data_IF_393228715571
#
_entry.id   IF_393228715571
#
_cell.length_a   1.000
_cell.length_b   1.000
_cell.length_c   1.000
_cell.angle_alpha   90.00
_cell.angle_beta   90.00
_cell.angle_gamma   90.00
#
_symmetry.space_group_name_H-M   'P 1'
#
loop_
_entity.id
_entity.type
_entity.pdbx_description
1 polymer ?
#
# COMPACT_ATOMS: atom_id res chain seq x y z
N UNK A 1 12.73 7.91 11.08
CA UNK A 1 11.53 7.35 10.75
C UNK A 1 11.70 6.73 9.21
N UNK A 2 10.77 5.37 9.55
CA UNK A 2 10.39 4.65 8.16
C UNK A 2 9.59 5.31 7.58
N UNK A 3 9.28 5.28 5.83
CA UNK A 3 8.32 6.01 4.86
C UNK A 3 7.53 4.87 5.11
N UNK A 4 6.29 5.66 5.48
CA UNK A 4 4.94 4.89 5.39
C UNK A 4 4.06 5.13 4.19
N UNK A 5 4.01 3.78 3.60
CA UNK A 5 3.05 3.86 2.08
C UNK A 5 1.94 3.51 2.24
N UNK A 6 1.08 4.17 1.87
CA UNK A 6 -0.73 3.26 1.98
C UNK A 6 -0.69 2.83 0.23
N UNK A 7 -1.30 1.20 0.28
CA UNK A 7 -1.98 1.13 -1.18
C UNK A 7 -3.39 1.30 -1.05
N UNK A 8 -4.03 2.20 -1.73
CA UNK A 8 -4.91 2.23 -2.45
C UNK A 8 -5.72 1.94 -3.65
N UNK A 9 -6.77 1.29 -3.99
CA UNK A 9 -7.86 1.11 -5.07
C UNK A 9 -8.76 0.71 -5.03
N UNK A 10 -9.52 0.46 -6.38
CA UNK A 10 -11.05 0.03 -6.44
C UNK A 10 -10.79 -1.15 -5.78
N UNK A 11 -11.98 -2.01 -5.40
CA UNK A 11 -11.86 -3.52 -4.95
C UNK A 11 -11.83 -4.36 -6.25
N UNK A 12 -10.73 -5.06 -6.05
CA UNK A 12 -10.68 -6.48 -7.25
C UNK A 12 -9.51 -6.02 -7.87
N UNK A 13 -8.94 -4.99 -8.15
CA UNK A 13 -7.82 -4.70 -8.54
C UNK A 13 -6.58 -5.28 -8.51
N UNK A 14 -6.44 -6.07 -7.72
CA UNK A 14 -4.76 -7.03 -7.39
C UNK A 14 -4.57 -6.35 -6.00
N UNK A 15 -4.98 -5.40 -5.01
CA UNK A 15 -4.14 -4.54 -4.04
C UNK A 15 -3.51 -5.81 -3.14
N UNK A 16 -4.76 -6.69 -2.39
CA UNK A 16 -4.26 -7.44 -1.07
C UNK A 16 -3.31 -8.24 -2.27
N UNK A 17 -3.44 -8.75 -3.46
CA UNK A 17 -2.17 -9.40 -3.89
C UNK A 17 -1.27 -8.88 -3.89
N UNK A 18 -1.06 -7.15 -4.26
CA UNK A 18 0.13 -6.98 -4.59
C UNK A 18 0.86 -6.57 -2.97
N UNK A 19 0.07 -6.38 -1.85
CA UNK A 19 -0.17 -6.27 -0.25
C UNK A 19 1.00 -7.85 0.34
N UNK A 20 -0.06 -8.49 0.02
CA UNK A 20 0.46 -9.91 0.39
C UNK A 20 1.98 -10.69 -0.08
N UNK A 21 2.44 -10.19 -1.62
CA UNK A 21 3.45 -10.31 -2.39
C UNK A 21 4.69 -9.83 -1.36
N UNK A 22 4.70 -8.30 -1.17
CA UNK A 22 5.40 -7.76 -0.58
C UNK A 22 5.59 -7.96 0.85
N UNK A 23 4.57 -8.62 1.50
CA UNK A 23 4.93 -8.65 3.30
C UNK A 23 5.00 -10.28 3.12
N UNK A 24 4.92 -11.11 2.20
CA UNK A 24 5.48 -12.67 1.80
C UNK A 24 6.83 -12.62 1.77
N UNK A 25 7.44 -11.46 0.90
CA UNK A 25 8.74 -11.42 0.97
C UNK A 25 9.78 -11.11 2.26
N UNK A 26 8.97 -10.71 3.06
CA UNK A 26 9.48 -10.42 4.41
C UNK A 26 9.85 -11.96 5.20
N UNK A 27 8.52 -12.46 5.02
CA UNK A 27 8.99 -13.74 5.85
C UNK A 27 10.02 -14.95 5.50
N UNK A 28 10.74 -14.15 4.30
CA UNK A 28 11.93 -15.19 3.81
C UNK A 28 13.21 -14.68 4.35
N UNK A 29 12.96 -12.82 4.65
CA UNK A 29 14.28 -11.86 4.90
C UNK A 29 14.05 -11.89 6.60
N UNK A 30 13.02 -12.55 7.48
CA UNK A 30 13.03 -11.64 8.90
C UNK A 30 13.23 -12.57 9.74
N UNK A 31 14.76 -12.41 9.92
CA UNK A 31 15.21 -13.05 11.19
C UNK A 31 15.26 -11.75 12.41
N UNK A 32 13.97 -10.85 11.97
CA UNK A 32 14.19 -9.73 13.14
C UNK A 32 12.71 -10.00 14.15
N UNK A 33 13.40 -9.71 15.65
CA UNK A 33 12.18 -10.54 16.26
C UNK A 33 11.16 -9.42 17.21
N UNK A 34 11.13 -8.64 16.28
CA UNK A 34 9.95 -7.40 16.61
C UNK A 34 8.86 -6.82 15.27
N UNK A 35 8.24 -7.89 14.61
CA UNK A 35 7.46 -7.26 14.29
C UNK A 35 5.90 -7.58 14.11
N UNK A 36 5.11 -7.12 14.70
CA UNK A 36 4.01 -6.76 14.83
C UNK A 36 3.15 -6.79 13.33
N UNK A 37 2.63 -7.80 12.80
CA UNK A 37 1.85 -8.13 11.85
C UNK A 37 0.38 -8.03 12.24
N UNK A 38 0.17 -6.18 11.86
CA UNK A 38 -1.53 -6.29 12.08
C UNK A 38 -1.95 -6.86 10.33
N UNK A 39 -2.91 -7.29 10.12
CA UNK A 39 -3.33 -7.97 8.93
C UNK A 39 -3.74 -7.04 7.77
N UNK A 40 -3.36 -5.64 8.09
CA UNK A 40 -3.49 -4.50 7.34
C UNK A 40 -2.13 -3.55 7.17
N UNK A 41 -1.01 -3.77 7.88
CA UNK A 41 0.69 -3.54 7.79
C UNK A 41 1.49 -4.46 7.51
N UNK A 42 2.41 -3.84 7.09
CA UNK A 42 4.19 -4.97 6.80
C UNK A 42 4.78 -3.63 6.35
N UNK A 43 6.12 -3.99 7.28
CA UNK A 43 7.48 -3.29 6.49
C UNK A 43 7.84 -4.19 6.29
N UNK A 44 8.92 -3.46 4.83
CA UNK A 44 9.45 -4.10 4.26
C UNK A 44 10.79 -3.76 4.16
N UNK A 45 11.58 -4.35 3.34
CA UNK A 45 13.32 -3.75 3.54
C UNK A 45 13.21 -2.98 2.26
N UNK A 46 14.01 -2.16 2.36
CA UNK A 46 14.49 -1.60 0.89
C UNK A 46 16.00 -2.01 0.51
N UNK A 47 15.83 -2.89 -0.39
CA UNK A 47 16.97 -3.21 -1.47
C UNK A 47 18.08 -2.20 -1.73
N UNK A 48 19.24 -1.94 -1.34
CA UNK A 48 20.55 -1.36 -1.57
C UNK A 48 21.69 -1.79 -1.64
N UNK A 49 22.28 -2.17 -2.88
CA UNK A 49 23.18 -2.36 -3.31
C UNK A 49 24.76 -1.85 -2.85
N UNK A 50 24.61 -0.49 -2.66
CA UNK A 50 25.62 0.51 -1.91
C UNK A 50 25.83 0.03 -0.46
N UNK A 51 25.04 -0.31 0.34
CA UNK A 51 25.29 -1.01 1.81
C UNK A 51 25.61 -2.55 1.43
N UNK A 52 25.41 -3.01 0.58
CA UNK A 52 25.80 -4.72 0.37
C UNK A 52 27.68 -4.44 -0.17
N UNK A 53 27.70 -3.30 -0.52
CA UNK A 53 29.32 -3.32 -0.85
C UNK A 53 30.01 -2.61 0.14
N UNK A 54 29.15 -1.60 1.28
CA UNK A 54 29.91 -1.57 1.88
C UNK A 54 30.09 -2.21 3.15
N UNK A 55 28.73 -3.35 3.43
CA UNK A 55 29.29 -4.22 3.95
C UNK A 55 30.50 -5.50 3.63
N UNK A 56 30.58 -5.54 2.44
CA UNK A 56 31.76 -6.42 1.74
C UNK A 56 33.22 -5.90 2.50
N UNK A 57 33.49 -3.99 2.20
CA UNK A 57 34.47 -3.55 2.09
C UNK A 57 34.79 -3.55 4.04
N UNK A 58 33.45 -3.15 4.96
CA UNK A 58 34.08 -3.07 6.54
C UNK A 58 33.71 -3.90 7.19
N UNK A 59 33.63 -5.10 7.05
CA UNK A 59 32.71 -6.23 7.31
C UNK A 59 32.44 -6.19 8.70
N UNK A 60 31.09 -5.24 8.80
CA UNK A 60 30.41 -4.93 10.12
C UNK A 60 29.97 -6.30 10.58
N UNK A 61 29.94 -6.33 12.11
CA UNK A 61 28.99 -6.92 12.93
C UNK A 61 27.57 -7.45 12.59
N UNK A 62 27.21 -6.07 11.65
CA UNK A 62 25.48 -6.23 11.75
C UNK A 62 25.07 -4.96 10.56
N UNK A 63 24.28 -5.52 9.68
CA UNK A 63 23.74 -4.95 8.63
C UNK A 63 22.17 -4.42 8.96
N UNK A 64 21.75 -3.67 8.65
CA UNK A 64 20.37 -3.05 9.21
C UNK A 64 20.19 -1.97 7.98
N UNK A 65 19.51 -2.58 6.95
CA UNK A 65 18.38 -2.07 5.97
C UNK A 65 17.63 -0.88 6.31
N UNK A 66 17.47 0.23 5.13
CA UNK A 66 16.18 0.78 5.28
C UNK A 66 14.79 0.17 5.16
N UNK A 67 14.47 0.63 6.24
CA UNK A 67 12.76 -0.06 5.86
C UNK A 67 11.62 0.78 5.43
N UNK A 68 10.51 0.62 4.76
CA UNK A 68 8.98 1.03 4.16
C UNK A 68 8.41 0.12 5.14
N UNK A 69 6.86 0.98 5.64
CA UNK A 69 6.02 0.61 6.47
C UNK A 69 4.77 0.40 5.15
N UNK A 70 4.18 -0.77 4.89
CA UNK A 70 3.45 -0.41 4.00
C UNK A 70 2.18 -0.90 4.36
N UNK A 71 0.76 0.14 4.10
CA UNK A 71 -0.53 -0.40 4.96
C UNK A 71 -1.53 -0.70 3.61
N UNK A 72 -2.23 -1.98 3.82
CA UNK A 72 -3.12 -1.64 2.96
C UNK A 72 -4.12 -1.14 3.60
N UNK A 73 -4.71 -0.33 3.07
CA UNK A 73 -5.60 0.89 2.83
C UNK A 73 -7.27 0.41 2.24
N UNK A 74 -8.02 -0.03 3.06
CA UNK A 74 -9.38 -0.82 2.71
C UNK A 74 -10.79 0.17 2.47
N UNK A 75 -10.84 0.19 1.43
CA UNK A 75 -12.98 0.11 1.20
C UNK A 75 -12.46 2.05 0.75
N UNK A 76 -12.16 2.19 -0.49
CA UNK A 76 -12.14 3.19 -1.15
C UNK A 76 -13.44 2.69 -2.47
N UNK A 77 -14.59 3.41 -2.12
CA UNK A 77 -15.65 2.94 -3.27
C UNK A 77 -15.81 4.21 -3.41
N UNK A 78 -16.86 4.36 -4.64
CA UNK A 78 -17.54 5.40 -4.85
C UNK A 78 -18.62 6.00 -4.15
N UNK A 79 -18.22 7.29 -3.07
CA UNK A 79 -18.85 7.99 -2.41
C UNK A 79 -18.45 7.47 -1.16
N UNK A 80 -17.12 6.97 -1.08
CA UNK A 80 -16.74 6.66 0.14
C UNK A 80 -16.83 8.25 1.25
N UNK A 81 -16.45 9.23 0.32
CA UNK A 81 -16.18 10.76 0.98
C UNK A 81 -17.64 11.01 1.31
N UNK A 82 -18.98 10.37 1.59
CA UNK A 82 -20.05 11.18 2.22
C UNK A 82 -20.64 10.61 3.42
N UNK A 83 -19.46 9.82 3.83
CA UNK A 83 -19.81 9.56 5.16
C UNK A 83 -19.86 8.25 5.82
N UNK A 84 -20.84 7.56 4.77
CA UNK A 84 -21.43 6.10 4.89
C UNK A 84 -20.40 5.24 5.74
N UNK A 85 -20.03 4.56 6.83
CA UNK A 85 -19.44 3.64 7.90
C UNK A 85 -17.63 3.91 7.59
N UNK A 86 -17.28 3.46 6.42
CA UNK A 86 -15.94 2.50 5.98
C UNK A 86 -15.17 3.90 5.50
N UNK A 87 -15.65 5.10 4.95
CA UNK A 87 -15.07 6.02 4.32
C UNK A 87 -14.26 7.20 5.50
N UNK A 88 -14.62 7.13 6.73
CA UNK A 88 -14.18 8.09 7.78
C UNK A 88 -12.68 7.13 8.01
N UNK A 89 -13.00 5.44 8.23
CA UNK A 89 -11.74 4.91 8.39
C UNK A 89 -10.37 4.91 7.33
N UNK A 90 -11.23 5.27 6.40
CA UNK A 90 -10.41 4.85 5.20
C UNK A 90 -9.45 6.36 5.36
N UNK A 91 -9.59 7.17 5.01
CA UNK A 91 -8.80 8.80 5.47
C UNK A 91 -8.38 8.72 6.60
N UNK A 92 -8.47 8.52 8.43
CA UNK A 92 -8.19 8.25 8.85
C UNK A 92 -6.45 7.57 8.60
N UNK A 93 -6.68 6.39 7.90
CA UNK A 93 -5.53 5.54 7.15
C UNK A 93 -5.09 6.37 6.74
N UNK A 94 -5.23 7.02 5.43
CA UNK A 94 -4.29 7.99 4.68
C UNK A 94 -3.77 8.93 5.23
N UNK A 95 -4.36 9.57 6.51
CA UNK A 95 -3.56 10.89 6.44
C UNK A 95 -2.41 10.36 7.80
N UNK A 96 -2.08 9.14 8.03
CA UNK A 96 -1.00 8.50 8.43
C UNK A 96 0.12 8.03 7.74
N UNK A 97 -0.36 8.29 6.36
CA UNK A 97 0.41 7.85 5.35
C UNK A 97 1.68 8.91 4.82
N UNK A 98 3.04 8.86 3.90
CA UNK A 98 3.59 9.78 3.97
C UNK A 98 3.69 10.10 2.49
N UNK A 99 3.30 8.84 1.72
CA UNK A 99 3.26 8.36 0.09
C UNK A 99 1.94 7.42 -0.09
N UNK A 100 1.05 7.59 -1.36
CA UNK A 100 0.35 6.56 -1.57
C UNK A 100 0.72 6.17 -2.60
N UNK A 101 0.53 4.48 -2.77
CA UNK A 101 0.53 4.09 -3.93
C UNK A 101 -1.28 3.42 -4.37
N UNK A 102 -0.85 3.83 -5.66
CA UNK A 102 -2.17 3.72 -6.02
C UNK A 102 -2.07 2.59 -7.09
N UNK A 103 -2.89 1.37 -6.38
CA UNK A 103 -3.35 0.30 -7.35
C UNK A 103 -4.08 0.67 -8.50
N UNK A 104 -4.07 0.28 -9.69
CA UNK A 104 -5.07 0.01 -11.49
C UNK A 104 -5.42 -0.99 -11.60
N UNK A 105 -6.14 -1.52 -12.06
CA UNK A 105 -6.54 -2.84 -12.84
C UNK A 105 -6.83 -2.38 -14.41
N UNK A 106 -4.92 -2.94 -14.84
CA UNK A 106 -5.41 -2.67 -16.35
C UNK A 106 -4.71 -4.02 -17.37
N UNK A 107 -5.45 -5.27 -16.90
CA UNK A 107 -5.82 -6.70 -16.89
C UNK A 107 -7.42 -6.58 -17.19
N UNK A 108 -7.74 -7.67 -17.89
CA UNK A 108 -8.84 -8.18 -18.28
C UNK A 108 -8.96 -9.52 -18.11
N UNK A 109 -9.98 -10.11 -17.12
CA UNK A 109 -10.26 -10.96 -17.11
C UNK A 109 -11.91 -11.51 -16.25
N UNK A 110 -12.53 -12.08 -17.41
CA UNK A 110 -14.37 -12.02 -17.20
C UNK A 110 -14.31 -12.90 -15.80
N UNK A 111 -13.25 -13.84 -14.93
CA UNK A 111 -13.94 -14.13 -13.65
C UNK A 111 -13.49 -13.26 -12.72
N UNK A 112 -13.09 -12.10 -12.80
CA UNK A 112 -13.07 -11.04 -11.82
C UNK A 112 -13.91 -10.12 -12.10
N UNK A 113 -14.88 -9.48 -11.07
CA UNK A 113 -16.25 -8.55 -11.42
C UNK A 113 -15.13 -7.43 -11.01
N UNK A 114 -15.20 -6.60 -12.53
CA UNK A 114 -15.22 -4.84 -11.96
C UNK A 114 -16.41 -4.41 -11.36
N UNK A 115 -16.29 -3.48 -10.39
CA UNK A 115 -17.51 -2.49 -9.57
C UNK A 115 -18.02 -1.63 -10.61
N UNK A 116 -17.50 -1.24 -11.71
CA UNK A 116 -18.05 -0.39 -12.88
C UNK A 116 -18.27 -1.02 -14.10
N UNK A 117 -18.10 -2.26 -14.01
CA UNK A 117 -18.80 -3.30 -15.02
C UNK A 117 -17.90 -3.38 -16.32
N UNK A 118 -16.64 -2.56 -16.12
CA UNK A 118 -15.60 -2.56 -17.14
C UNK A 118 -14.17 -1.92 -16.76
N UNK A 119 -13.51 -2.45 -17.03
CA UNK A 119 -12.06 -1.77 -16.68
C UNK A 119 -11.68 -0.92 -17.68
N UNK A 120 -11.64 0.14 -16.96
CA UNK A 120 -11.35 1.77 -17.51
C UNK A 120 -10.03 1.77 -16.37
N UNK A 121 -8.91 2.03 -16.53
CA UNK A 121 -7.43 2.44 -16.10
C UNK A 121 -7.42 4.52 -14.80
N UNK A 122 -7.95 4.75 -16.84
CA UNK A 122 -7.67 6.31 -16.10
C UNK A 122 -9.31 6.61 -15.32
N UNK A 123 -10.29 6.06 -15.75
CA UNK A 123 -11.57 6.22 -14.88
C UNK A 123 -11.41 6.08 -13.54
N UNK A 124 -10.89 4.92 -13.57
CA UNK A 124 -10.93 4.65 -11.74
C UNK A 124 -9.46 5.14 -11.15
N UNK A 125 -8.63 5.80 -11.81
CA UNK A 125 -7.77 6.72 -10.76
C UNK A 125 -8.82 7.99 -10.80
N UNK A 126 -9.80 8.50 -11.55
CA UNK A 126 -10.13 9.81 -11.50
C UNK A 126 -11.18 9.55 -10.55
N UNK A 127 -11.87 8.69 -10.40
CA UNK A 127 -12.98 8.57 -8.73
C UNK A 127 -11.81 8.54 -7.83
N UNK A 128 -11.04 8.12 -7.54
CA UNK A 128 -9.77 7.91 -6.75
C UNK A 128 -9.62 9.13 -6.11
N UNK A 129 -9.05 10.23 -6.96
CA UNK A 129 -8.44 11.45 -7.28
C UNK A 129 -9.49 12.11 -6.76
N UNK A 130 -10.77 12.25 -7.24
CA UNK A 130 -11.79 13.08 -7.09
C UNK A 130 -12.03 12.62 -5.42
N UNK A 131 -11.95 11.64 -5.27
CA UNK A 131 -12.37 11.20 -3.79
C UNK A 131 -12.25 11.85 -2.18
N UNK A 132 -10.38 11.68 -3.01
CA UNK A 132 -9.35 12.27 -2.04
C UNK A 132 -8.96 13.89 -2.03
N UNK A 133 -9.60 14.65 -3.04
CA UNK A 133 -9.90 15.76 -3.09
C UNK A 133 -10.81 16.45 -2.61
N UNK A 134 -12.13 16.20 -2.49
CA UNK A 134 -13.74 15.79 -1.72
C UNK A 134 -12.89 15.92 -0.53
N UNK A 135 -11.89 15.09 0.24
CA UNK A 135 -11.84 14.99 1.60
C UNK A 135 -10.67 15.98 1.89
N UNK A 136 -10.04 16.51 0.99
CA UNK A 136 -8.74 17.61 0.80
C UNK A 136 -9.42 18.96 1.37
N UNK A 137 -10.58 18.72 0.60
CA UNK A 137 -11.79 20.51 0.94
C UNK A 137 -13.00 20.64 2.34
N UNK A 138 -12.53 19.08 2.68
CA UNK A 138 -13.86 19.07 4.10
C UNK A 138 -12.61 19.73 5.18
N UNK A 139 -11.29 19.47 4.80
CA UNK A 139 -10.13 19.54 6.13
C UNK A 139 -10.19 21.31 6.36
#
# INVERSE_FOLDING_TARGET
MALKAGIVGLPNVGKSTLFNCLSSAKAQSANYPFCTIDAQQGQISVPDERLNKLAELVHPGRIVPATCDIVDIAGLVKGASQGEGLGNQFLGNIRETDAIIHVLRCFDNDNIVHVDGSVNPVRDKEIIDAELQIKDLET
#
